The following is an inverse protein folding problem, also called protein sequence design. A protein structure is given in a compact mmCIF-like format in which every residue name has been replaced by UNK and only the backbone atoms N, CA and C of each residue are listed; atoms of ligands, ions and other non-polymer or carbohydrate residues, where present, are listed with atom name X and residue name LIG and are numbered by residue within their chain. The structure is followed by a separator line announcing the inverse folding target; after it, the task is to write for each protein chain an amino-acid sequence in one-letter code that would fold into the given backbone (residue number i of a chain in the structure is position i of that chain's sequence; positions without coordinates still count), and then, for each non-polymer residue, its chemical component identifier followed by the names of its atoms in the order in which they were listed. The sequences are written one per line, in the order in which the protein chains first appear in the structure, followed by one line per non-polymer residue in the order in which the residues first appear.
data_IF_347297146907
#
_entry.id   IF_347297146907
#
_cell.length_a   1.000
_cell.length_b   1.000
_cell.length_c   1.000
_cell.angle_alpha   90.00
_cell.angle_beta   90.00
_cell.angle_gamma   90.00
#
_symmetry.space_group_name_H-M   'P 1'
#
loop_
_entity.id
_entity.type
_entity.pdbx_description
1 polymer ?
#
# COMPACT_ATOMS: atom_id res chain seq x y z
N UNK A 1 87.37 -38.04 -43.19
CA UNK A 1 87.05 -38.66 -43.87
C UNK A 1 87.32 -40.31 -42.09
N UNK A 2 85.98 -40.93 -41.79
CA UNK A 2 84.92 -41.42 -42.20
C UNK A 2 84.18 -41.25 -41.27
N UNK A 3 82.67 -41.23 -41.33
CA UNK A 3 81.61 -42.21 -42.10
C UNK A 3 81.13 -43.16 -40.71
N UNK A 4 80.00 -42.93 -39.97
CA UNK A 4 79.26 -43.88 -39.95
C UNK A 4 77.42 -42.87 -39.71
N UNK A 5 77.03 -43.62 -40.13
CA UNK A 5 75.77 -44.61 -40.73
C UNK A 5 74.63 -44.64 -38.98
N UNK A 6 73.46 -44.21 -39.81
CA UNK A 6 72.41 -44.08 -38.93
C UNK A 6 71.75 -45.55 -38.35
N UNK A 7 71.25 -45.78 -36.91
CA UNK A 7 69.58 -46.41 -37.24
C UNK A 7 68.64 -45.83 -37.25
N UNK A 8 67.39 -45.78 -37.32
CA UNK A 8 66.36 -44.89 -36.87
C UNK A 8 65.62 -45.25 -35.63
N UNK A 9 64.85 -44.51 -35.10
CA UNK A 9 63.56 -45.08 -34.31
C UNK A 9 62.09 -43.76 -34.29
N UNK A 10 61.41 -44.36 -34.85
CA UNK A 10 60.25 -43.42 -34.42
C UNK A 10 59.69 -43.48 -33.43
N UNK A 11 59.04 -42.12 -33.27
CA UNK A 11 57.83 -41.50 -32.47
C UNK A 11 57.84 -40.16 -32.81
N UNK A 12 56.32 -40.68 -33.39
CA UNK A 12 54.78 -39.50 -32.82
C UNK A 12 55.15 -38.32 -33.23
N UNK A 13 54.02 -37.89 -34.51
CA UNK A 13 53.53 -36.20 -34.46
C UNK A 13 52.62 -36.69 -33.56
N UNK A 14 52.56 -35.48 -32.39
CA UNK A 14 51.42 -35.17 -31.88
C UNK A 14 50.77 -33.82 -32.11
N UNK A 15 49.48 -33.84 -32.49
CA UNK A 15 48.68 -32.72 -32.99
C UNK A 15 49.01 -31.95 -31.61
N UNK A 16 48.59 -30.52 -31.46
CA UNK A 16 48.24 -29.59 -30.56
C UNK A 16 46.99 -29.03 -30.87
N UNK A 17 46.20 -29.80 -29.80
CA UNK A 17 44.69 -29.10 -29.34
C UNK A 17 44.43 -27.88 -29.30
N UNK A 18 44.23 -26.94 -30.01
CA UNK A 18 43.37 -25.79 -30.37
C UNK A 18 42.09 -25.89 -29.84
N UNK A 19 41.67 -25.07 -28.59
CA UNK A 19 40.01 -24.64 -28.49
C UNK A 19 39.37 -24.21 -27.24
N UNK A 20 40.51 -24.47 -26.13
CA UNK A 20 39.68 -23.73 -24.51
C UNK A 20 39.66 -22.07 -24.40
N UNK A 21 40.21 -21.79 -25.96
CA UNK A 21 39.72 -20.16 -25.58
C UNK A 21 38.67 -18.80 -25.55
N UNK A 22 38.26 -19.98 -26.69
CA UNK A 22 36.86 -19.30 -27.35
C UNK A 22 35.78 -19.05 -26.71
N UNK A 23 35.63 -20.56 -25.56
CA UNK A 23 34.21 -20.50 -24.96
C UNK A 23 34.32 -19.65 -23.75
N UNK A 24 35.84 -19.67 -23.36
CA UNK A 24 35.39 -18.17 -21.95
C UNK A 24 34.92 -17.12 -22.61
N UNK A 25 35.18 -16.26 -23.23
CA UNK A 25 35.33 -14.91 -23.77
C UNK A 25 33.41 -14.69 -24.26
N UNK A 26 32.56 -16.09 -24.54
CA UNK A 26 31.24 -15.85 -25.24
C UNK A 26 30.80 -16.14 -23.79
N UNK A 27 30.91 -16.62 -22.72
CA UNK A 27 30.18 -16.68 -21.41
C UNK A 27 30.35 -15.10 -20.82
N UNK A 28 31.54 -14.71 -21.07
CA UNK A 28 31.42 -13.41 -19.79
C UNK A 28 30.72 -12.28 -20.61
N UNK A 29 30.80 -12.13 -21.71
CA UNK A 29 30.02 -11.06 -22.31
C UNK A 29 27.98 -11.13 -22.45
N UNK A 30 27.96 -12.26 -21.58
CA UNK A 30 26.36 -12.47 -21.11
C UNK A 30 26.20 -11.81 -19.81
N UNK A 31 27.24 -12.29 -19.14
CA UNK A 31 27.46 -11.81 -17.55
C UNK A 31 27.23 -10.08 -17.65
N UNK A 32 27.81 -9.05 -18.10
CA UNK A 32 27.76 -7.78 -18.41
C UNK A 32 26.28 -7.40 -18.74
N UNK A 33 26.00 -7.69 -19.58
CA UNK A 33 24.59 -7.23 -19.93
C UNK A 33 23.46 -7.67 -19.01
N UNK A 34 23.49 -9.02 -18.34
CA UNK A 34 22.32 -9.35 -17.06
C UNK A 34 22.64 -8.21 -15.60
N UNK A 35 24.09 -7.87 -15.14
CA UNK A 35 24.02 -7.20 -14.14
C UNK A 35 23.65 -5.99 -14.30
N UNK A 36 23.77 -5.09 -15.53
CA UNK A 36 23.65 -3.38 -15.63
C UNK A 36 22.06 -3.20 -16.20
N UNK A 37 21.36 -4.27 -16.62
CA UNK A 37 19.94 -4.35 -16.75
C UNK A 37 19.03 -4.17 -15.11
N UNK A 38 19.66 -4.17 -14.23
CA UNK A 38 18.86 -5.05 -13.08
C UNK A 38 18.76 -3.55 -12.45
N UNK A 39 20.02 -2.28 -12.61
CA UNK A 39 19.74 -1.32 -11.84
C UNK A 39 18.48 -0.01 -12.76
N UNK A 40 18.40 -0.30 -13.84
CA UNK A 40 17.34 0.82 -14.52
C UNK A 40 15.98 0.17 -15.32
N UNK A 41 15.51 -0.40 -14.22
CA UNK A 41 14.27 -0.95 -14.21
C UNK A 41 14.04 -0.38 -12.89
N UNK A 42 12.56 0.34 -13.21
CA UNK A 42 11.59 0.22 -12.60
C UNK A 42 11.25 -0.15 -12.15
N UNK A 43 10.70 -1.82 -11.84
CA UNK A 43 9.34 -2.74 -11.99
C UNK A 43 8.43 -1.96 -11.98
N UNK A 44 7.80 -2.44 -13.23
CA UNK A 44 6.66 -1.33 -13.12
C UNK A 44 5.68 -2.23 -12.13
N UNK A 45 5.57 -1.78 -10.94
CA UNK A 45 4.68 -1.74 -10.22
C UNK A 45 3.49 -2.25 -10.67
N UNK A 46 2.74 -3.34 -10.76
CA UNK A 46 1.86 -4.04 -11.54
C UNK A 46 0.53 -4.14 -10.33
N UNK A 47 0.59 -2.68 -9.45
CA UNK A 47 -0.04 -2.53 -7.88
C UNK A 47 -0.62 -1.41 -7.96
N UNK A 48 -0.38 -0.50 -6.61
CA UNK A 48 -0.96 0.38 -6.08
C UNK A 48 0.13 1.41 -6.16
N UNK A 49 -0.26 2.88 -6.92
CA UNK A 49 0.07 3.69 -7.46
C UNK A 49 -0.19 5.02 -6.69
N UNK A 50 0.27 5.80 -6.15
CA UNK A 50 -0.04 7.37 -5.59
C UNK A 50 0.59 8.34 -6.78
N UNK A 51 -0.28 9.26 -7.19
CA UNK A 51 0.33 10.47 -8.42
C UNK A 51 -0.11 11.73 -7.22
N UNK A 52 0.97 12.20 -6.73
CA UNK A 52 0.67 13.43 -6.37
C UNK A 52 0.96 14.59 -6.80
N UNK A 53 0.77 15.28 -7.06
CA UNK A 53 0.51 16.84 -7.39
C UNK A 53 0.42 17.96 -6.24
N UNK A 54 1.59 18.16 -5.87
CA UNK A 54 1.98 19.09 -5.09
C UNK A 54 1.80 20.66 -5.63
N UNK A 55 0.86 21.24 -4.39
CA UNK A 55 0.46 22.47 -5.07
C UNK A 55 1.58 23.57 -4.84
N UNK A 56 1.38 24.64 -5.40
CA UNK A 56 2.48 25.80 -5.61
C UNK A 56 2.73 26.40 -3.75
N UNK A 57 1.80 25.95 -2.64
CA UNK A 57 1.76 25.99 -1.21
C UNK A 57 3.17 24.98 -1.03
N UNK A 58 3.67 24.30 -1.03
CA UNK A 58 4.16 23.46 -1.02
C UNK A 58 5.77 23.40 -1.22
N UNK A 59 6.11 25.10 -2.16
CA UNK A 59 7.53 25.45 -2.00
C UNK A 59 7.58 26.01 -0.82
N UNK A 60 6.89 26.33 0.03
CA UNK A 60 7.06 26.61 1.04
C UNK A 60 7.84 25.65 2.37
N UNK A 61 7.00 24.51 2.04
CA UNK A 61 7.69 23.36 3.26
C UNK A 61 8.78 22.76 3.41
N UNK A 62 9.46 22.53 4.41
CA UNK A 62 10.47 22.18 4.79
C UNK A 62 11.21 20.67 4.06
N UNK A 63 12.35 20.94 3.61
CA UNK A 63 12.98 19.57 3.04
C UNK A 63 12.65 18.79 3.11
N UNK A 64 12.43 17.92 3.99
CA UNK A 64 12.32 16.88 4.74
C UNK A 64 10.93 16.66 4.86
N UNK A 65 9.48 17.29 4.44
CA UNK A 65 8.19 16.99 3.86
C UNK A 65 8.04 16.09 2.62
N UNK A 66 8.49 16.42 1.63
CA UNK A 66 8.61 15.89 0.20
C UNK A 66 9.02 13.83 0.87
N UNK A 67 10.52 14.23 1.42
CA UNK A 67 10.86 12.84 2.33
C UNK A 67 9.87 12.15 2.83
N UNK A 68 9.93 12.07 3.87
CA UNK A 68 8.50 11.70 5.01
C UNK A 68 7.20 11.37 3.89
N UNK A 69 6.85 12.57 3.35
CA UNK A 69 5.12 12.00 2.22
C UNK A 69 5.91 10.64 1.14
N UNK A 70 6.67 10.78 1.05
CA UNK A 70 6.89 9.87 -0.28
C UNK A 70 7.14 8.26 0.79
N UNK A 71 7.70 8.14 2.00
CA UNK A 71 8.01 7.06 2.27
C UNK A 71 6.51 6.83 2.93
N UNK A 72 5.60 7.81 3.42
CA UNK A 72 4.15 7.21 3.81
C UNK A 72 3.41 6.70 2.58
N UNK A 73 3.63 7.14 1.27
CA UNK A 73 3.11 6.83 0.11
C UNK A 73 4.19 5.10 -0.29
N UNK A 74 5.14 5.36 -0.36
CA UNK A 74 5.88 4.15 -0.67
C UNK A 74 5.66 3.11 0.89
N UNK A 75 5.45 3.29 2.00
CA UNK A 75 4.65 2.24 2.76
C UNK A 75 2.98 1.71 2.01
N UNK A 76 2.03 2.63 1.88
CA UNK A 76 1.02 2.22 1.49
C UNK A 76 1.17 1.22 -0.09
N UNK A 77 1.95 1.89 -1.07
CA UNK A 77 1.86 1.28 -2.05
C UNK A 77 2.80 -0.33 -1.91
N UNK A 78 3.69 -0.77 -1.26
CA UNK A 78 4.03 -2.01 -0.84
C UNK A 78 3.07 -2.75 -0.11
N UNK A 79 1.73 -2.13 1.17
CA UNK A 79 0.86 -2.76 1.25
C UNK A 79 -0.30 -3.66 0.75
N UNK A 80 -0.59 -2.50 -0.68
CA UNK A 80 -1.52 -3.07 -1.65
C UNK A 80 -0.89 -3.32 -2.86
N UNK A 81 -1.76 -4.02 -3.30
CA UNK A 81 -1.65 -4.91 -4.83
C UNK A 81 -2.30 -4.41 -5.80
N UNK A 82 -3.72 -3.86 -5.41
CA UNK A 82 -4.32 -3.16 -6.62
C UNK A 82 -4.19 -2.74 -7.75
N UNK A 83 -3.98 -2.85 -9.09
CA UNK A 83 -3.28 -2.56 -10.28
C UNK A 83 -4.15 -0.83 -10.30
N UNK A 84 -4.37 -0.22 -9.21
CA UNK A 84 -5.12 1.42 -9.66
C UNK A 84 -4.18 2.25 -9.36
N UNK A 85 -4.23 3.60 -10.01
CA UNK A 85 -3.55 4.84 -9.80
C UNK A 85 -4.41 5.79 -8.99
N UNK A 86 -3.85 6.18 -7.59
CA UNK A 86 -4.55 7.69 -6.78
C UNK A 86 -4.44 8.93 -7.57
N UNK A 87 -4.75 9.52 -8.16
CA UNK A 87 -4.39 11.23 -8.21
C UNK A 87 -4.72 11.90 -7.14
N UNK A 88 -4.02 12.67 -6.30
CA UNK A 88 -4.14 13.53 -5.69
C UNK A 88 -3.83 14.85 -5.21
N UNK A 89 -4.12 15.76 -4.81
CA UNK A 89 -3.84 17.55 -4.72
C UNK A 89 -2.64 17.33 -3.12
N UNK A 90 -0.99 18.03 -3.12
CA UNK A 90 -1.07 17.93 -1.46
C UNK A 90 -0.14 19.17 -1.66
N UNK A 91 -1.20 19.56 -0.32
CA UNK A 91 -0.88 21.11 0.30
C UNK A 91 -0.08 21.36 1.41
N UNK A 92 0.53 22.18 1.38
CA UNK A 92 1.25 22.41 2.85
C UNK A 92 1.01 24.30 3.10
N UNK A 93 0.18 24.42 4.54
CA UNK A 93 -0.72 25.25 5.16
C UNK A 93 -1.77 25.54 4.29
N UNK A 94 -2.52 24.83 3.69
CA UNK A 94 -4.04 25.11 2.83
C UNK A 94 -4.14 23.38 2.56
N UNK A 95 -4.99 22.78 1.85
CA UNK A 95 -5.88 21.74 1.12
C UNK A 95 -6.61 21.97 0.57
N UNK A 96 -6.91 21.47 -0.88
CA UNK A 96 -7.36 22.23 -2.21
C UNK A 96 -7.40 23.48 -2.60
N UNK A 97 -6.35 24.81 -2.35
CA UNK A 97 -6.71 25.68 -2.40
C UNK A 97 -7.03 26.97 -1.31
N UNK A 98 -7.69 25.76 -0.16
CA UNK A 98 -8.42 26.41 1.34
C UNK A 98 -7.04 26.32 2.10
N UNK A 99 -7.67 26.78 3.40
CA UNK A 99 -7.23 26.96 4.44
C UNK A 99 -7.43 25.31 5.23
N UNK A 100 -7.03 24.92 6.23
CA UNK A 100 -6.99 23.72 6.52
C UNK A 100 -8.13 24.40 7.95
N UNK A 101 -9.11 23.65 8.46
CA UNK A 101 -9.38 23.36 9.58
C UNK A 101 -9.18 23.85 10.77
N UNK A 102 -9.24 24.83 11.45
CA UNK A 102 -8.27 25.49 12.79
C UNK A 102 -8.40 23.91 13.60
N UNK A 103 -7.32 24.00 14.06
CA UNK A 103 -6.46 22.78 15.27
C UNK A 103 -6.17 21.48 14.31
N UNK A 104 -6.47 21.27 13.28
CA UNK A 104 -5.81 20.46 12.52
C UNK A 104 -4.50 20.05 12.11
N UNK A 105 -4.38 19.23 12.24
CA UNK A 105 -2.38 18.95 12.06
C UNK A 105 -2.57 18.55 10.41
N UNK A 106 -3.40 17.60 10.33
CA UNK A 106 -3.23 17.19 8.12
C UNK A 106 -4.87 17.35 8.41
N UNK A 107 -5.41 17.05 6.93
CA UNK A 107 -6.85 16.95 6.66
C UNK A 107 -7.29 16.92 5.25
N UNK A 108 -7.81 15.48 4.90
CA UNK A 108 -8.31 15.03 3.96
C UNK A 108 -9.59 15.67 3.19
N UNK A 109 -9.67 15.78 1.79
CA UNK A 109 -10.70 16.06 1.12
C UNK A 109 -11.00 14.99 0.17
N UNK A 110 -11.58 13.88 0.24
CA UNK A 110 -12.37 12.25 -0.63
C UNK A 110 -12.94 12.92 -2.10
N UNK A 111 -12.75 12.58 -3.02
CA UNK A 111 -13.34 13.26 -3.81
C UNK A 111 -14.24 11.68 -3.89
N UNK A 112 -15.38 11.96 -4.16
CA UNK A 112 -16.60 10.60 -4.07
C UNK A 112 -17.54 10.20 -5.52
N UNK A 113 -17.83 9.13 -5.41
CA UNK A 113 -18.89 8.36 -6.39
C UNK A 113 -19.72 7.60 -5.85
N UNK A 114 -20.51 7.52 -7.05
CA UNK A 114 -21.99 6.48 -6.11
C UNK A 114 -23.11 6.78 -6.26
N UNK A 115 -23.84 7.05 -5.23
CA UNK A 115 -25.01 6.34 -5.01
C UNK A 115 -25.91 4.90 -5.41
N UNK A 116 -24.63 4.07 -4.85
CA UNK A 116 -24.62 2.43 -4.84
C UNK A 116 -25.72 1.82 -3.94
N UNK A 117 -26.49 0.82 -4.24
CA UNK A 117 -27.21 -0.20 -3.72
C UNK A 117 -26.21 -0.62 -2.80
N UNK A 118 -26.88 -1.61 -1.27
CA UNK A 118 -26.40 -2.22 -0.50
C UNK A 118 -26.02 -3.42 -1.26
N UNK A 119 -26.56 -4.05 -2.12
CA UNK A 119 -26.33 -5.32 -3.02
C UNK A 119 -25.21 -4.86 -4.00
N UNK A 120 -25.04 -3.95 -4.89
CA UNK A 120 -24.08 -3.90 -5.73
C UNK A 120 -22.82 -3.68 -4.77
N UNK A 121 -22.71 -2.99 -3.68
CA UNK A 121 -21.06 -2.99 -2.53
C UNK A 121 -20.87 -4.24 -2.36
N UNK A 122 -22.01 -5.07 -1.83
CA UNK A 122 -21.65 -6.02 -1.23
C UNK A 122 -21.18 -7.43 -2.34
N UNK A 123 -21.96 -7.34 -3.73
CA UNK A 123 -21.34 -7.64 -4.54
C UNK A 123 -19.82 -7.52 -5.51
N UNK A 124 -19.72 -6.20 -5.25
CA UNK A 124 -18.02 -5.76 -5.58
C UNK A 124 -17.30 -5.82 -4.42
N UNK A 125 -17.23 -6.20 -3.13
CA UNK A 125 -16.64 -6.71 -2.32
C UNK A 125 -15.99 -8.28 -2.55
N UNK A 126 -17.50 -8.57 -2.51
CA UNK A 126 -17.50 -10.02 -2.86
C UNK A 126 -16.56 -10.67 -4.37
N UNK A 127 -16.95 -10.28 -5.04
CA UNK A 127 -15.60 -9.84 -6.36
C UNK A 127 -14.34 -9.85 -6.04
N UNK A 128 -13.87 -8.71 -5.24
CA UNK A 128 -12.71 -8.65 -4.95
C UNK A 128 -12.06 -9.33 -3.78
N UNK A 129 -12.53 -9.92 -2.49
CA UNK A 129 -12.77 -10.79 -2.04
C UNK A 129 -10.77 -11.92 -2.35
N UNK A 130 -9.57 -11.56 -1.40
CA UNK A 130 -8.56 -12.35 -1.84
C UNK A 130 -7.99 -12.55 -0.36
N UNK A 131 -8.44 -11.97 0.56
CA UNK A 131 -7.84 -12.63 1.87
C UNK A 131 -8.76 -13.15 2.77
N UNK A 132 -7.91 -13.51 3.78
CA UNK A 132 -8.73 -14.45 4.86
C UNK A 132 -9.51 -13.22 5.75
N UNK A 133 -9.14 -11.83 6.10
CA UNK A 133 -10.09 -10.92 6.82
C UNK A 133 -11.59 -10.57 5.68
N UNK A 134 -11.11 -10.42 4.07
CA UNK A 134 -12.36 -10.76 3.29
C UNK A 134 -13.40 -11.45 3.36
N UNK A 135 -12.90 -12.77 3.10
CA UNK A 135 -13.63 -13.91 3.46
C UNK A 135 -14.51 -13.68 4.60
N UNK A 136 -13.74 -13.40 5.96
CA UNK A 136 -14.67 -13.37 7.30
C UNK A 136 -15.92 -12.02 7.49
N UNK A 137 -15.25 -11.47 6.66
CA UNK A 137 -16.39 -9.60 6.71
C UNK A 137 -17.40 -9.88 5.68
N UNK A 138 -17.06 -10.50 5.16
CA UNK A 138 -18.25 -10.99 3.64
C UNK A 138 -19.25 -11.81 4.40
N UNK A 139 -18.66 -12.98 4.99
CA UNK A 139 -19.58 -14.01 5.51
C UNK A 139 -20.60 -13.25 6.64
N UNK A 140 -20.05 -12.15 7.33
CA UNK A 140 -20.57 -11.91 8.41
C UNK A 140 -21.68 -10.48 7.73
N UNK A 141 -21.45 -10.13 6.78
CA UNK A 141 -22.58 -8.77 6.22
C UNK A 141 -23.97 -9.37 6.44
N UNK A 142 -24.99 -8.58 6.38
CA UNK A 142 -25.82 -8.75 6.60
C UNK A 142 -26.89 -9.29 5.21
N UNK A 143 -27.95 -9.63 5.79
CA UNK A 143 -28.57 -10.05 4.10
C UNK A 143 -28.97 -8.50 3.45
N UNK A 144 -29.67 -7.66 4.43
CA UNK A 144 -29.82 -6.31 4.19
C UNK A 144 -29.11 -5.61 5.37
N UNK A 145 -28.67 -4.08 4.62
CA UNK A 145 -28.53 -3.23 5.95
C UNK A 145 -29.34 -2.57 6.64
N UNK A 146 -29.36 -2.39 7.96
CA UNK A 146 -30.04 -2.15 8.73
C UNK A 146 -30.42 -0.80 8.56
N UNK A 147 -29.39 0.32 8.28
CA UNK A 147 -29.37 1.86 8.05
C UNK A 147 -30.83 2.77 7.89
N UNK A 148 -31.72 2.01 7.87
CA UNK A 148 -33.02 2.94 6.90
C UNK A 148 -33.01 3.41 5.75
N UNK A 149 -33.89 4.08 5.02
CA UNK A 149 -34.67 3.61 3.91
C UNK A 149 -33.87 4.54 2.89
N UNK A 150 -33.41 3.50 1.74
CA UNK A 150 -31.95 4.55 0.74
C UNK A 150 -31.07 3.49 0.77
N UNK A 151 -30.35 2.61 1.84
CA UNK A 151 -29.36 2.10 1.59
C UNK A 151 -28.33 2.50 1.02
N UNK A 152 -28.23 4.49 0.45
CA UNK A 152 -27.20 4.16 -0.62
C UNK A 152 -25.65 4.26 0.13
N UNK A 153 -25.13 3.72 -0.63
CA UNK A 153 -23.29 4.06 -0.67
C UNK A 153 -23.05 4.73 -1.52
N UNK A 154 -21.74 5.34 -0.70
CA UNK A 154 -21.00 6.37 -1.46
C UNK A 154 -19.70 5.80 -1.33
N UNK A 155 -18.59 5.84 -2.35
CA UNK A 155 -16.97 5.51 -2.04
C UNK A 155 -16.10 6.19 -2.38
N UNK A 156 -15.16 6.53 -1.92
CA UNK A 156 -13.88 7.33 -2.82
C UNK A 156 -13.76 6.94 -4.18
N UNK A 157 -13.04 7.82 -4.94
CA UNK A 157 -12.97 7.04 -6.39
C UNK A 157 -11.87 5.98 -5.90
N UNK A 158 -10.86 6.54 -5.17
CA UNK A 158 -9.89 5.58 -5.40
C UNK A 158 -10.62 4.35 -4.58
N UNK A 159 -11.26 4.04 -4.20
CA UNK A 159 -12.36 2.67 -3.18
C UNK A 159 -12.76 2.16 -4.21
N UNK A 160 -13.52 3.40 -5.09
CA UNK A 160 -14.53 2.39 -6.76
C UNK A 160 -13.35 1.77 -7.46
N UNK A 161 -12.12 2.78 -7.29
CA UNK A 161 -10.88 2.07 -8.58
C UNK A 161 -10.53 0.69 -8.29
N UNK A 162 -10.70 0.47 -6.89
CA UNK A 162 -10.00 -0.67 -6.26
C UNK A 162 -10.95 -1.87 -6.76
N UNK A 163 -11.95 -2.01 -6.13
CA UNK A 163 -12.82 -2.30 -6.17
C UNK A 163 -13.80 -2.82 -7.75
N UNK A 164 -13.33 -2.31 -8.79
CA UNK A 164 -13.57 -2.32 -10.01
C UNK A 164 -14.93 -1.81 -10.72
N UNK A 165 -15.10 -0.89 -9.97
CA UNK A 165 -16.36 -0.29 -10.20
C UNK A 165 -15.68 1.01 -11.00
N UNK A 166 -14.61 1.90 -11.12
CA UNK A 166 -14.17 2.64 -12.10
C UNK A 166 -12.85 2.09 -12.86
N UNK A 167 -12.62 2.48 -13.91
CA UNK A 167 -11.40 1.81 -13.97
C UNK A 167 -10.02 2.50 -13.15
N UNK A 168 -9.18 1.41 -13.21
CA UNK A 168 -8.16 1.49 -12.23
C UNK A 168 -7.17 2.70 -12.13
N UNK A 169 -7.48 3.16 -13.97
CA UNK A 169 -6.77 4.45 -14.54
C UNK A 169 -7.09 5.37 -14.81
N UNK A 170 -8.48 5.75 -14.48
CA UNK A 170 -9.16 6.98 -14.66
C UNK A 170 -8.61 8.16 -13.95
N UNK A 171 -8.32 9.18 -15.17
CA UNK A 171 -7.88 10.16 -14.72
C UNK A 171 -8.29 11.50 -13.94
N UNK A 172 -9.55 11.02 -13.54
CA UNK A 172 -10.02 12.03 -12.33
C UNK A 172 -9.15 12.61 -11.16
N UNK A 173 -8.84 13.07 -10.24
CA UNK A 173 -8.76 13.87 -9.17
C UNK A 173 -9.34 12.55 -7.96
N UNK A 174 -8.97 11.70 -7.33
CA UNK A 174 -9.50 10.95 -6.08
C UNK A 174 -9.49 12.16 -4.84
N UNK A 175 -8.51 12.60 -4.24
CA UNK A 175 -8.84 13.92 -3.45
C UNK A 175 -7.66 15.14 -3.42
N UNK A 176 -7.30 15.73 -2.45
CA UNK A 176 -6.37 16.12 -1.97
C UNK A 176 -6.15 15.83 -0.04
N UNK A 177 -4.42 16.53 0.06
CA UNK A 177 -4.21 16.10 1.02
C UNK A 177 -3.68 17.35 1.78
N UNK A 178 -3.86 18.41 2.86
CA UNK A 178 -3.24 19.13 3.31
C UNK A 178 -2.80 19.47 4.42
N UNK A 179 -1.31 19.53 4.80
CA UNK A 179 -0.77 19.69 5.87
C UNK A 179 -0.66 21.31 6.86
N UNK A 180 -0.66 21.07 8.30
CA UNK A 180 -0.45 22.40 9.15
C UNK A 180 0.97 23.00 8.83
N UNK A 181 1.13 24.18 8.71
CA UNK A 181 2.32 24.94 7.98
C UNK A 181 3.27 25.39 9.46
N UNK A 182 2.46 25.68 10.60
CA UNK A 182 2.53 25.98 11.59
C UNK A 182 3.49 25.22 12.58
N UNK A 183 2.53 23.94 12.46
CA UNK A 183 3.21 22.42 13.73
C UNK A 183 4.26 22.53 13.38
N UNK A 184 5.28 21.46 14.36
CA UNK A 184 6.56 20.76 14.70
C UNK A 184 6.06 19.71 14.34
N UNK A 185 7.12 18.59 13.07
CA UNK A 185 7.17 17.87 12.74
C UNK A 185 8.51 17.23 13.21
N UNK A 186 8.71 16.06 13.06
CA UNK A 186 10.11 15.13 12.60
C UNK A 186 9.50 14.56 11.25
N UNK A 187 10.64 14.73 10.06
CA UNK A 187 10.23 14.32 8.62
C UNK A 187 11.11 13.08 8.47
N UNK A 188 11.92 12.37 9.34
CA UNK A 188 13.20 11.56 9.60
C UNK A 188 11.88 10.54 9.79
N UNK A 189 11.91 9.66 8.41
CA UNK A 189 11.24 8.34 8.54
C UNK A 189 12.02 7.09 9.17
N UNK A 190 13.20 7.66 9.94
CA UNK A 190 13.94 6.47 10.70
C UNK A 190 13.81 7.12 11.94
N UNK A 191 13.69 7.99 12.08
CA UNK A 191 13.41 8.73 13.91
C UNK A 191 12.05 9.56 13.97
N UNK A 192 11.12 8.76 14.18
CA UNK A 192 9.20 9.23 14.29
C UNK A 192 9.23 9.84 15.63
N UNK A 193 10.28 9.20 16.21
CA UNK A 193 9.87 9.89 18.42
C UNK A 193 10.59 10.50 18.53
N UNK A 194 10.07 11.93 18.40
CA UNK A 194 11.01 12.96 18.56
C UNK A 194 10.38 14.03 19.73
N UNK A 195 10.56 14.44 20.52
CA UNK A 195 10.39 14.81 21.70
C UNK A 195 10.02 16.59 21.33
N UNK A 196 8.36 17.08 21.61
CA UNK A 196 8.07 18.09 21.01
C UNK A 196 7.62 18.24 19.57
N UNK A 197 7.74 17.40 18.93
CA UNK A 197 7.64 17.41 17.51
C UNK A 197 6.20 15.87 16.99
N UNK A 198 5.46 16.36 16.00
CA UNK A 198 4.74 15.51 15.72
C UNK A 198 5.17 14.23 14.98
N UNK A 199 4.87 12.76 14.30
CA UNK A 199 5.51 12.16 13.23
C UNK A 199 4.50 12.39 12.21
N UNK A 200 4.96 12.53 10.78
CA UNK A 200 4.91 13.58 9.89
C UNK A 200 4.32 11.94 9.03
N UNK A 201 4.71 11.35 8.98
CA UNK A 201 5.06 10.18 8.52
C UNK A 201 3.37 9.48 8.85
N UNK A 202 3.26 9.31 10.26
CA UNK A 202 2.35 8.09 10.61
C UNK A 202 0.82 9.37 10.58
N UNK A 203 0.95 10.67 10.21
CA UNK A 203 0.29 11.42 10.04
C UNK A 203 -0.43 11.74 8.01
N UNK A 204 0.95 11.32 7.80
CA UNK A 204 0.51 11.33 6.15
C UNK A 204 -0.02 9.72 5.71
N UNK A 205 0.09 9.01 6.24
CA UNK A 205 -0.79 7.64 6.11
C UNK A 205 -1.98 7.58 6.71
N UNK A 206 -2.36 8.42 7.60
CA UNK A 206 -3.76 8.34 8.29
C UNK A 206 -4.62 9.41 6.80
N UNK A 207 -3.82 10.60 6.52
CA UNK A 207 -4.85 11.61 5.51
C UNK A 207 -4.98 10.59 3.82
N UNK A 208 -3.61 10.09 4.10
CA UNK A 208 -3.87 8.96 2.59
C UNK A 208 -4.83 7.60 2.52
N UNK A 209 -5.09 7.19 3.55
CA UNK A 209 -6.08 6.22 3.74
C UNK A 209 -7.08 6.85 4.27
N UNK A 210 -7.74 7.64 4.43
CA UNK A 210 -9.22 8.24 3.96
C UNK A 210 -9.48 8.69 2.64
N UNK A 211 -8.24 9.41 2.05
CA UNK A 211 -8.47 9.18 0.12
C UNK A 211 -8.85 7.89 -0.26
N UNK A 212 -8.55 7.00 0.01
CA UNK A 212 -8.52 5.19 -0.06
C UNK A 212 -9.92 4.71 0.55
N UNK A 213 -10.56 5.45 1.24
CA UNK A 213 -12.18 4.99 1.44
C UNK A 213 -12.29 4.90 3.44
N UNK A 214 -11.25 4.98 4.01
CA UNK A 214 -11.15 5.40 5.49
C UNK A 214 -11.70 6.37 6.47
N UNK A 215 -13.19 6.65 5.59
CA UNK A 215 -13.80 8.08 5.89
C UNK A 215 -15.44 6.95 5.89
N UNK A 216 -16.31 7.51 7.32
CA UNK A 216 -16.92 7.00 7.31
C UNK A 216 -18.38 8.03 6.93
N UNK A 217 -19.61 7.86 6.19
CA UNK A 217 -20.51 8.57 6.08
C UNK A 217 -21.87 8.40 7.25
N UNK A 218 -22.07 6.98 7.43
CA UNK A 218 -23.68 7.31 8.10
C UNK A 218 -23.13 7.59 9.41
N UNK A 219 -22.30 7.58 10.24
CA UNK A 219 -21.85 8.08 11.47
C UNK A 219 -21.25 9.39 11.34
N UNK A 220 -20.42 9.99 11.02
CA UNK A 220 -19.91 11.37 10.62
C UNK A 220 -21.00 12.59 10.01
N UNK A 221 -22.47 12.22 10.87
CA UNK A 221 -23.27 13.43 10.92
C UNK A 221 -24.21 13.52 9.41
N UNK A 222 -23.86 12.55 8.28
CA UNK A 222 -24.84 12.14 6.87
C UNK A 222 -26.47 12.38 7.74
N UNK A 223 -26.56 13.42 8.24
CA UNK A 223 -28.03 12.98 8.27
C UNK A 223 -29.08 13.04 6.98
N UNK A 224 -28.26 12.23 5.80
CA UNK A 224 -28.83 11.93 4.79
C UNK A 224 -29.14 10.63 3.94
N UNK A 225 -28.98 9.68 5.24
CA UNK A 225 -28.85 8.17 4.91
C UNK A 225 -28.03 7.65 3.72
N UNK A 226 -26.90 8.11 3.98
CA UNK A 226 -25.65 7.54 3.17
C UNK A 226 -24.52 7.31 3.72
N UNK A 227 -24.30 5.92 3.44
CA UNK A 227 -23.07 5.28 3.93
C UNK A 227 -21.83 5.05 3.23
N UNK A 228 -21.17 4.85 4.25
CA UNK A 228 -19.37 4.63 2.56
C UNK A 228 -19.08 2.75 3.42
N UNK A 229 -18.29 2.17 2.65
CA UNK A 229 -17.66 0.50 3.36
C UNK A 229 -17.39 0.85 4.27
N UNK A 230 -17.10 1.32 4.86
CA UNK A 230 -15.98 1.00 6.42
C UNK A 230 -17.58 1.29 7.34
N UNK A 231 -18.76 1.82 7.06
CA UNK A 231 -19.73 1.62 7.73
C UNK A 231 -20.47 0.50 7.79
N UNK A 232 -19.94 -0.53 6.99
CA UNK A 232 -20.60 -2.10 6.93
C UNK A 232 -19.61 -2.89 8.55
N UNK A 233 -18.92 -2.20 8.48
CA UNK A 233 -17.86 -2.94 9.64
C UNK A 233 -17.56 -2.55 11.16
N UNK A 234 -18.73 -1.50 11.37
CA UNK A 234 -18.56 -0.59 12.39
C UNK A 234 -19.91 -1.25 13.59
N UNK A 235 -19.59 -1.89 14.69
CA UNK A 235 -20.16 -2.76 15.39
C UNK A 235 -20.35 -1.84 16.96
N UNK A 236 -21.49 -1.90 17.94
CA UNK A 236 -21.76 -1.78 19.17
C UNK A 236 -21.60 -3.24 20.10
N UNK A 237 -22.37 -4.58 19.29
CA UNK A 237 -22.01 -5.70 20.20
C UNK A 237 -21.77 -6.84 18.89
N UNK A 238 -22.00 -7.76 19.35
CA UNK A 238 -22.32 -9.18 18.35
C UNK A 238 -23.49 -8.50 17.55
N UNK A 239 -23.87 -8.86 16.22
CA UNK A 239 -24.97 -8.89 15.64
C UNK A 239 -25.38 -7.23 15.67
N UNK A 240 -25.01 -6.48 15.75
CA UNK A 240 -25.81 -5.13 16.38
C UNK A 240 -24.58 -4.34 15.26
N UNK A 241 -24.79 -3.57 14.63
CA UNK A 241 -24.22 -2.55 13.59
C UNK A 241 -24.39 -1.33 14.43
N UNK A 242 -23.90 -0.31 14.22
CA UNK A 242 -23.87 0.86 14.62
C UNK A 242 -24.51 2.01 13.67
N UNK A 243 -25.75 1.81 13.63
CA UNK A 243 -26.53 2.70 12.42
C UNK A 243 -26.84 3.91 12.84
N UNK A 244 -25.84 4.28 14.33
CA UNK A 244 -26.54 6.22 14.48
C UNK A 244 -25.40 6.06 15.80
N UNK A 245 -24.65 7.46 15.44
CA UNK A 245 -23.07 8.13 16.38
C UNK A 245 -23.17 7.24 17.60
N UNK A 246 -22.54 6.44 18.18
CA UNK A 246 -22.58 5.72 19.65
C UNK A 246 -20.92 5.76 20.26
N UNK A 247 -21.27 6.33 21.59
CA UNK A 247 -19.73 6.00 22.04
C UNK A 247 -19.14 4.22 21.85
N UNK A 248 -18.12 4.06 22.02
CA UNK A 248 -17.78 2.87 21.93
C UNK A 248 -18.03 1.87 20.97
N UNK A 249 -18.58 2.09 20.05
CA UNK A 249 -18.58 1.70 18.22
C UNK A 249 -17.09 1.10 18.48
N UNK A 250 -17.19 0.51 17.15
CA UNK A 250 -15.72 -1.02 17.42
C UNK A 250 -15.50 -1.17 16.12
N UNK A 251 -14.49 -1.23 15.10
CA UNK A 251 -14.16 -2.42 14.03
C UNK A 251 -14.55 -3.65 13.85
N UNK A 252 -14.93 -4.18 13.63
CA UNK A 252 -15.12 -5.49 13.42
C UNK A 252 -15.50 -6.48 11.90
N UNK A 253 -14.93 -7.69 11.73
CA UNK A 253 -14.94 -8.04 10.37
C UNK A 253 -15.62 -9.27 10.68
N UNK A 254 -15.98 -10.01 12.11
CA UNK A 254 -17.01 -11.17 12.47
C UNK A 254 -18.39 -10.91 12.76
N UNK A 255 -18.81 -9.58 12.04
CA UNK A 255 -20.29 -9.66 12.84
C UNK A 255 -20.55 -8.77 14.32
N UNK A 256 -19.38 -8.00 14.43
CA UNK A 256 -18.86 -7.70 15.90
C UNK A 256 -18.98 -8.60 17.15
N UNK A 257 -17.90 -9.88 16.76
CA UNK A 257 -17.26 -11.20 18.10
C UNK A 257 -16.59 -10.77 18.34
N UNK A 258 -15.56 -10.05 17.35
CA UNK A 258 -14.23 -9.59 17.89
C UNK A 258 -14.08 -7.77 17.84
N UNK A 259 -13.31 -7.13 18.91
CA UNK A 259 -12.85 -5.81 19.28
C UNK A 259 -11.61 -5.98 18.35
N UNK A 260 -11.94 -5.26 17.28
CA UNK A 260 -9.72 -5.12 16.11
C UNK A 260 -9.51 -3.69 17.01
N UNK A 261 -10.33 -2.60 16.61
CA UNK A 261 -9.98 -0.88 17.42
C UNK A 261 -11.33 -0.63 17.48
N UNK A 262 -11.25 0.12 18.48
CA UNK A 262 -12.40 0.94 19.53
C UNK A 262 -12.14 2.91 17.79
N UNK A 263 -13.65 3.28 17.63
CA UNK A 263 -13.97 4.20 16.91
C UNK A 263 -13.99 5.50 17.49
N UNK A 264 -13.75 6.55 17.57
CA UNK A 264 -13.87 7.70 17.83
C UNK A 264 -15.20 8.04 17.99
N UNK A 265 -15.60 8.70 19.15
CA UNK A 265 -16.84 8.72 19.74
C UNK A 265 -17.86 10.20 19.39
N UNK A 266 -18.99 10.40 19.95
CA UNK A 266 -20.20 11.22 19.49
C UNK A 266 -19.20 12.39 20.01
N UNK A 267 -18.53 12.67 20.04
CA UNK A 267 -18.21 13.86 20.90
C UNK A 267 -17.35 15.00 20.15
N UNK A 268 -16.71 14.66 19.06
CA UNK A 268 -15.86 15.64 18.09
C UNK A 268 -14.97 14.82 17.06
N UNK A 269 -14.40 15.21 15.92
CA UNK A 269 -13.50 15.06 14.66
C UNK A 269 -14.13 14.45 13.84
N UNK A 270 -13.76 13.40 12.92
CA UNK A 270 -13.68 12.10 12.22
C UNK A 270 -14.37 10.95 13.19
N UNK A 271 -15.38 10.02 13.13
CA UNK A 271 -15.57 9.40 13.80
C UNK A 271 -15.27 7.46 13.47
N UNK A 272 -14.81 7.69 12.15
CA UNK A 272 -13.75 6.36 11.02
C UNK A 272 -12.68 6.41 11.94
N UNK A 273 -12.16 7.60 12.56
CA UNK A 273 -10.87 7.40 13.11
C UNK A 273 -11.07 6.46 14.21
N UNK A 274 -9.68 6.05 14.97
CA UNK A 274 -9.68 5.36 16.18
C UNK A 274 -9.71 6.39 17.55
N UNK A 275 -9.99 6.14 18.82
CA UNK A 275 -10.17 6.41 19.76
C UNK A 275 -9.24 6.57 20.71
N UNK A 276 -8.02 6.55 19.91
CA UNK A 276 -6.57 6.77 20.47
C UNK A 276 -6.42 5.89 21.71
N UNK A 277 -7.15 4.58 22.27
CA UNK A 277 -6.54 3.39 22.94
C UNK A 277 -4.96 3.06 23.36
N UNK A 278 -4.29 3.15 21.95
CA UNK A 278 -3.41 2.51 21.77
C UNK A 278 -2.27 3.80 20.45
N UNK A 279 -1.02 3.88 21.07
CA UNK A 279 -0.11 4.84 19.44
C UNK A 279 -0.21 3.77 18.32
N UNK A 280 -1.12 4.45 17.14
CA UNK A 280 -1.56 4.48 16.01
C UNK A 280 -1.81 5.49 15.42
N UNK A 281 -1.50 5.08 13.92
CA UNK A 281 -1.25 6.43 13.08
C UNK A 281 -2.76 6.63 12.41
N UNK A 282 -3.87 6.02 12.64
CA UNK A 282 -5.31 5.92 12.63
C UNK A 282 -6.18 6.93 13.65
N UNK A 283 -5.52 7.07 14.63
CA UNK A 283 -5.72 7.53 15.44
C UNK A 283 -6.17 8.97 15.61
N UNK A 284 -8.14 9.83 15.87
CA UNK A 284 -8.34 10.66 16.05
C UNK A 284 -7.26 11.95 16.11
N UNK A 285 -6.42 11.82 16.94
CA UNK A 285 -5.51 12.79 18.02
C UNK A 285 -4.04 12.54 17.43
N UNK A 286 -2.66 12.95 16.98
CA UNK A 286 -1.58 12.33 16.89
C UNK A 286 -1.09 12.55 18.50
N UNK A 287 -0.34 12.15 18.92
CA UNK A 287 0.29 11.91 20.05
C UNK A 287 2.29 12.36 19.73
N UNK A 288 2.44 13.84 20.70
CA UNK A 288 3.40 14.46 20.67
C UNK A 288 4.68 13.17 21.13
N UNK A 289 5.96 13.75 19.66
CA UNK A 289 6.87 13.17 20.65
C UNK A 289 6.97 11.27 20.49
N UNK A 290 5.76 11.01 19.67
CA UNK A 290 5.81 9.04 20.00
C UNK A 290 5.69 9.19 18.40
N UNK A 291 6.20 7.81 18.10
CA UNK A 291 6.00 7.12 16.96
C UNK A 291 4.64 6.62 16.53
N UNK A 292 3.67 6.45 15.52
CA UNK A 292 2.51 6.25 14.88
C UNK A 292 2.42 5.42 14.18
N UNK A 293 2.78 4.13 14.33
CA UNK A 293 2.55 3.13 13.38
C UNK A 293 1.41 2.60 12.71
N UNK A 294 1.63 2.57 11.41
CA UNK A 294 -0.25 1.57 10.85
C UNK A 294 0.64 0.16 11.83
N UNK A 295 -0.97 -0.20 12.04
CA UNK A 295 -0.81 -1.63 12.85
C UNK A 295 -1.50 -2.76 12.41
N UNK A 296 -1.59 -3.78 12.71
CA UNK A 296 -2.38 -5.16 11.48
C UNK A 296 -3.81 -4.35 11.60
N UNK A 297 -4.22 -3.64 12.38
CA UNK A 297 -5.89 -3.51 12.61
C UNK A 297 -6.17 -2.16 11.04
N UNK A 298 -5.32 -1.26 11.26
CA UNK A 298 -4.77 -0.24 10.05
C UNK A 298 -5.07 -1.35 8.61
N UNK A 299 -4.08 -2.13 8.69
CA UNK A 299 -3.55 -2.83 7.45
C UNK A 299 -5.37 -3.76 7.25
N UNK A 300 -6.13 -4.69 8.10
CA UNK A 300 -7.17 -4.98 8.00
C UNK A 300 -8.25 -3.92 7.54
N UNK A 301 -8.53 -2.92 7.89
CA UNK A 301 -9.88 -2.22 7.92
C UNK A 301 -9.79 -1.81 6.28
N UNK A 302 -8.14 -1.67 5.70
CA UNK A 302 -8.21 -0.90 4.27
C UNK A 302 -8.54 -2.21 3.50
N UNK A 303 -8.49 -3.48 3.71
CA UNK A 303 -8.43 -4.94 3.12
C UNK A 303 -9.54 -4.92 2.85
N UNK A 304 -10.21 -5.09 3.95
CA UNK A 304 -11.64 -5.39 3.83
C UNK A 304 -12.56 -4.58 3.35
N UNK A 305 -12.47 -3.01 2.79
CA UNK A 305 -13.14 -2.18 2.08
C UNK A 305 -12.55 -2.13 0.53
N UNK A 306 -12.19 -2.99 0.45
CA UNK A 306 -11.54 -3.47 -1.04
C UNK A 306 -10.25 -3.15 -1.92
N UNK A 307 -9.28 -3.10 -0.75
CA UNK A 307 -7.65 -3.11 -1.53
C UNK A 307 -6.70 -4.26 -1.04
N UNK A 308 -6.72 -5.16 -2.10
CA UNK A 308 -6.05 -6.63 -2.24
C UNK A 308 -4.76 -6.44 -1.57
N UNK A 309 -4.35 -7.22 -0.02
CA UNK A 309 -2.84 -6.76 0.09
C UNK A 309 -1.70 -7.85 -1.02
N UNK A 310 -0.96 -7.03 -0.66
CA UNK A 310 0.84 -7.52 -1.65
C UNK A 310 0.94 -8.71 -1.20
N UNK A 311 1.30 -9.88 -2.10
CA UNK A 311 1.88 -10.83 -1.37
C UNK A 311 3.32 -10.31 -0.94
N UNK A 312 4.15 -11.16 0.30
CA UNK A 312 5.27 -10.75 0.34
C UNK A 312 6.15 -10.48 -0.76
N UNK A 313 7.00 -9.64 -1.12
CA UNK A 313 8.08 -9.64 -2.05
C UNK A 313 8.88 -11.17 -1.50
N UNK A 314 9.47 -11.79 -2.69
CA UNK A 314 10.24 -12.66 -2.47
C UNK A 314 12.03 -11.86 -2.06
N UNK A 315 12.05 -12.19 -0.84
CA UNK A 315 13.65 -11.47 -0.54
C UNK A 315 14.69 -11.33 -1.77
N UNK A 316 15.25 -11.07 -1.89
CA UNK A 316 15.87 -10.75 -3.02
C UNK A 316 17.50 -11.87 -3.00
N UNK A 317 17.33 -12.29 -1.46
CA UNK A 317 18.13 -13.62 -1.67
C UNK A 317 17.37 -15.05 -2.17
N UNK A 318 15.66 -14.98 -1.58
CA UNK A 318 15.17 -16.46 -2.43
C UNK A 318 15.06 -16.07 -4.09
N UNK A 319 15.20 -14.94 -4.32
CA UNK A 319 15.33 -14.59 -6.20
C UNK A 319 17.08 -14.91 -6.22
N UNK A 320 18.14 -14.34 -5.99
CA UNK A 320 19.29 -14.94 -5.90
C UNK A 320 19.47 -16.75 -5.79
N UNK A 321 18.99 -17.06 -4.77
CA UNK A 321 18.99 -18.96 -4.51
C UNK A 321 18.05 -19.68 -5.42
N UNK A 322 17.18 -18.94 -6.04
CA UNK A 322 16.69 -19.32 -7.11
C UNK A 322 17.38 -19.52 -8.20
N UNK A 323 17.95 -18.52 -8.80
CA UNK A 323 19.06 -18.22 -9.77
C UNK A 323 20.22 -18.46 -9.84
N UNK A 324 20.63 -19.36 -8.31
CA UNK A 324 21.94 -20.54 -8.48
C UNK A 324 21.56 -21.65 -8.51
N UNK A 325 20.22 -22.14 -8.06
CA UNK A 325 19.78 -23.02 -8.40
C UNK A 325 19.21 -23.65 -9.71
N UNK A 326 18.78 -22.68 -10.29
CA UNK A 326 19.09 -22.83 -11.79
C UNK A 326 20.11 -23.24 -12.60
N UNK A 327 21.13 -22.11 -12.42
CA UNK A 327 22.14 -22.20 -13.09
C UNK A 327 22.83 -23.53 -12.74
N UNK A 328 23.08 -24.11 -11.45
CA UNK A 328 23.78 -25.96 -10.81
C UNK A 328 23.09 -26.69 -11.70
N UNK A 329 21.73 -26.56 -12.06
CA UNK A 329 20.88 -27.54 -12.37
C UNK A 329 20.96 -27.75 -14.34
N UNK A 330 21.58 -26.20 -14.86
CA UNK A 330 21.80 -26.26 -16.31
C UNK A 330 23.03 -27.14 -16.30
N UNK A 331 23.70 -26.45 -15.68
CA UNK A 331 25.32 -27.15 -15.56
C UNK A 331 25.11 -28.32 -15.67
N UNK A 332 24.21 -29.14 -14.70
CA UNK A 332 24.57 -30.45 -14.23
C UNK A 332 23.88 -31.51 -15.77
N UNK A 333 22.87 -30.48 -16.67
CA UNK A 333 22.06 -31.37 -17.76
C UNK A 333 23.46 -31.18 -18.73
N UNK A 334 23.93 -30.05 -18.92
CA UNK A 334 25.01 -30.34 -20.38
C UNK A 334 26.04 -31.43 -19.72
N UNK A 335 26.74 -31.81 -18.50
CA UNK A 335 27.20 -32.62 -17.87
C UNK A 335 26.92 -34.39 -18.52
N UNK A 336 25.49 -34.18 -18.65
CA UNK A 336 24.84 -35.51 -18.88
C UNK A 336 24.56 -35.92 -20.34
N UNK A 337 25.06 -34.37 -20.95
CA UNK A 337 24.74 -35.02 -22.86
C UNK A 337 26.08 -34.42 -23.43
N UNK A 338 27.10 -34.82 -22.73
CA UNK A 338 28.62 -34.66 -23.24
C UNK A 338 29.67 -35.91 -22.98
#
# INVERSE_FOLDING_TARGET
MPVFQSPNANLYRGRLPNSSASSFWRIASRFLLLCVALGAAQSARAGLVFNPIFDASTSSAPAGFFVAFNSAVQFLESQYSDPITINLNVGWGEINGGSLSPGNLGQSSTNQQGFYSYSTVKTALTNDSKSASDATAIAHLPANYPGGAGNIFVMSNAEAKALGLLPGNAAGKDGAVGFNSTASYTFDPNNRAIAGEYDFVGLAEHELTEIMGRYGLGQNGAASGRFSPIDLFRYLSSGVLDTTPANGAYFSIDGGNTVINTFNGTGGGDLSDWSGATLDSFNHNLTLGKELDVTPGDITVTDVIGYDLAAPEPSTFALFALGIAATIYLRRQEVRTG
#
